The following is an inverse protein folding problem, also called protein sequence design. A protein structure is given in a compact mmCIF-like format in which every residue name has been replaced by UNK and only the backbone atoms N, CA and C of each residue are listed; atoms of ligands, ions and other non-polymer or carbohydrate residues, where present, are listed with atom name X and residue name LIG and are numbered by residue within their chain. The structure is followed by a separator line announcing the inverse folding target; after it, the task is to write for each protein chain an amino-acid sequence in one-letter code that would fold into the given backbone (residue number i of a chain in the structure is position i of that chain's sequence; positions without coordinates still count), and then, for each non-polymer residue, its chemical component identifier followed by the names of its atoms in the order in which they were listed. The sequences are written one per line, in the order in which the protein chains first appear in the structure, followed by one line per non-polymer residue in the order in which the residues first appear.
data_IF_971286453237
#
_entry.id   IF_971286453237
#
_cell.length_a   1.000
_cell.length_b   1.000
_cell.length_c   1.000
_cell.angle_alpha   90.00
_cell.angle_beta   90.00
_cell.angle_gamma   90.00
#
_symmetry.space_group_name_H-M   'P 1'
#
loop_
_entity.id
_entity.type
_entity.pdbx_description
1 polymer ?
#
# COMPACT_ATOMS: atom_id res chain seq x y z
N UNK A 1 -16.15 -21.35 -37.38
CA UNK A 1 -15.51 -20.85 -36.57
C UNK A 1 -14.35 -21.85 -35.67
N UNK A 2 -13.63 -21.95 -35.54
CA UNK A 2 -12.33 -20.97 -35.71
C UNK A 2 -11.60 -20.44 -34.63
N UNK A 3 -12.28 -21.26 -33.15
CA UNK A 3 -10.99 -21.23 -31.98
C UNK A 3 -10.25 -21.89 -31.73
N UNK A 4 -9.33 -21.82 -31.85
CA UNK A 4 -8.04 -23.09 -31.47
C UNK A 4 -8.34 -22.60 -29.72
N UNK A 5 -8.66 -24.38 -29.24
CA UNK A 5 -8.96 -24.26 -27.58
C UNK A 5 -7.55 -24.30 -26.73
N UNK A 6 -6.49 -23.79 -27.12
CA UNK A 6 -5.53 -24.25 -26.32
C UNK A 6 -5.26 -23.00 -25.02
N UNK A 7 -5.41 -22.99 -23.62
CA UNK A 7 -5.02 -22.32 -22.74
C UNK A 7 -3.71 -21.62 -23.06
N UNK A 8 -3.20 -20.07 -22.91
CA UNK A 8 -2.37 -19.77 -22.58
C UNK A 8 -1.65 -19.75 -21.92
N UNK A 9 -0.54 -20.08 -21.87
CA UNK A 9 0.39 -19.64 -20.58
C UNK A 9 0.50 -17.95 -20.27
N UNK A 10 0.05 -17.81 -19.21
CA UNK A 10 -0.51 -15.65 -18.97
C UNK A 10 0.98 -15.44 -18.14
N UNK A 11 1.47 -15.89 -17.15
CA UNK A 11 2.62 -15.91 -16.47
C UNK A 11 3.79 -17.04 -16.31
N UNK A 12 5.07 -16.88 -15.90
CA UNK A 12 5.91 -17.84 -16.09
C UNK A 12 7.17 -17.58 -15.10
N UNK A 13 7.55 -17.79 -13.96
CA UNK A 13 8.63 -17.40 -13.41
C UNK A 13 9.73 -18.45 -12.86
N UNK A 14 10.80 -18.16 -13.33
CA UNK A 14 12.36 -19.34 -13.11
C UNK A 14 12.61 -18.78 -11.49
N UNK A 15 12.86 -19.65 -10.55
CA UNK A 15 13.22 -19.39 -8.83
C UNK A 15 14.79 -19.26 -9.08
N UNK A 16 14.77 -17.65 -8.28
CA UNK A 16 15.95 -17.24 -8.22
C UNK A 16 17.35 -18.16 -7.66
N UNK A 17 16.96 -18.89 -6.49
CA UNK A 17 17.49 -20.03 -5.80
C UNK A 17 17.85 -20.90 -6.34
N UNK A 18 17.29 -21.05 -7.21
CA UNK A 18 17.58 -22.44 -8.49
C UNK A 18 17.54 -22.54 -9.71
N UNK A 19 18.29 -22.78 -10.62
CA UNK A 19 18.38 -23.06 -11.75
C UNK A 19 17.66 -23.98 -12.37
N UNK A 20 16.42 -23.72 -13.49
CA UNK A 20 15.23 -25.32 -14.30
C UNK A 20 14.57 -25.22 -13.20
N UNK A 21 13.89 -24.21 -11.96
CA UNK A 21 12.85 -24.62 -11.50
C UNK A 21 11.93 -23.37 -12.02
N UNK A 22 11.18 -23.83 -12.42
CA UNK A 22 9.80 -23.05 -13.40
C UNK A 22 8.77 -23.08 -12.24
N UNK A 23 7.62 -22.22 -12.74
CA UNK A 23 6.02 -21.94 -12.29
C UNK A 23 5.52 -21.61 -13.41
N UNK A 24 4.32 -21.79 -14.00
CA UNK A 24 4.06 -21.15 -15.27
C UNK A 24 2.27 -21.41 -14.32
N UNK A 25 1.64 -20.19 -15.03
CA UNK A 25 0.14 -19.90 -14.82
C UNK A 25 -0.67 -19.72 -15.65
N UNK A 26 -2.40 -20.02 -16.72
CA UNK A 26 -2.10 -20.26 -17.74
C UNK A 26 -3.58 -19.31 -17.21
N UNK A 27 -4.52 -18.99 -18.47
CA UNK A 27 -6.27 -18.66 -19.04
C UNK A 27 -6.70 -19.06 -18.24
N UNK A 28 -6.84 -19.74 -18.74
CA UNK A 28 -7.69 -21.31 -17.89
C UNK A 28 -7.59 -21.84 -16.28
N UNK A 29 -6.74 -21.32 -15.70
CA UNK A 29 -6.55 -21.51 -14.47
C UNK A 29 -5.32 -22.64 -13.51
N UNK A 30 -4.87 -23.41 -15.01
CA UNK A 30 -3.79 -24.30 -14.66
C UNK A 30 -2.21 -23.52 -13.60
N UNK A 31 -1.91 -24.31 -13.05
CA UNK A 31 -0.85 -23.91 -11.93
C UNK A 31 0.11 -25.22 -12.59
N UNK A 32 1.44 -24.97 -12.98
CA UNK A 32 2.05 -26.05 -12.84
C UNK A 32 3.58 -26.18 -12.74
N UNK A 33 4.22 -26.85 -12.20
CA UNK A 33 6.17 -26.40 -12.04
C UNK A 33 7.05 -27.53 -12.63
N UNK A 34 8.07 -27.15 -13.12
CA UNK A 34 8.86 -27.69 -13.30
C UNK A 34 10.31 -27.84 -12.73
N UNK A 35 11.30 -28.98 -12.09
CA UNK A 35 12.34 -28.52 -11.59
C UNK A 35 13.80 -28.85 -12.08
N UNK A 36 13.26 -29.56 -14.00
CA UNK A 36 14.36 -29.87 -14.38
C UNK A 36 14.52 -29.33 -16.04
N UNK A 37 13.96 -28.08 -15.62
CA UNK A 37 14.01 -26.42 -16.93
C UNK A 37 13.15 -26.98 -18.06
N UNK A 38 11.65 -27.27 -17.52
CA UNK A 38 10.76 -27.45 -18.22
C UNK A 38 10.75 -29.12 -18.78
N UNK A 39 11.49 -30.35 -18.73
CA UNK A 39 11.67 -31.54 -19.35
C UNK A 39 10.25 -32.51 -18.71
N UNK A 40 9.83 -31.79 -17.15
CA UNK A 40 8.69 -32.90 -16.76
C UNK A 40 8.15 -31.37 -15.82
N UNK A 41 6.61 -31.78 -15.89
CA UNK A 41 5.35 -30.36 -15.34
C UNK A 41 4.99 -31.41 -14.34
N UNK A 42 4.47 -31.00 -13.11
CA UNK A 42 3.37 -30.91 -12.05
C UNK A 42 2.63 -30.19 -11.84
N UNK A 43 1.19 -30.29 -11.84
CA UNK A 43 0.40 -29.78 -12.01
C UNK A 43 0.08 -29.55 -10.40
N UNK A 44 0.16 -28.17 -9.99
CA UNK A 44 -0.39 -27.74 -8.13
C UNK A 44 -1.89 -26.80 -7.74
N UNK A 45 -2.63 -27.16 -9.21
CA UNK A 45 -4.06 -26.92 -9.09
C UNK A 45 -4.91 -26.68 -8.33
N UNK A 46 -5.00 -28.36 -8.04
CA UNK A 46 -6.00 -28.81 -6.61
C UNK A 46 -4.44 -28.90 -5.66
N UNK A 47 -4.83 -28.21 -4.42
CA UNK A 47 -6.26 -27.85 -3.59
C UNK A 47 -6.12 -26.68 -3.21
N UNK A 48 -5.76 -25.45 -4.74
CA UNK A 48 -5.84 -24.10 -4.34
C UNK A 48 -7.32 -23.60 -3.80
N UNK A 49 -7.82 -23.70 -2.97
CA UNK A 49 -9.03 -22.77 -2.31
C UNK A 49 -9.94 -21.82 -2.91
N UNK A 50 -9.88 -22.31 -4.02
CA UNK A 50 -10.81 -21.39 -5.56
C UNK A 50 -12.27 -20.89 -4.85
N UNK A 51 -12.89 -20.33 -4.36
CA UNK A 51 -14.78 -20.20 -4.81
C UNK A 51 -14.82 -19.40 -6.08
N UNK A 52 -14.93 -20.41 -7.08
CA UNK A 52 -15.11 -20.00 -8.24
C UNK A 52 -16.74 -20.25 -8.63
N UNK A 53 -17.51 -18.54 -8.93
CA UNK A 53 -18.31 -18.42 -9.57
C UNK A 53 -18.41 -19.70 -11.08
N UNK A 54 -19.28 -20.27 -11.48
CA UNK A 54 -19.99 -21.23 -12.38
C UNK A 54 -18.74 -22.63 -12.50
N UNK A 55 -18.20 -23.21 -11.71
CA UNK A 55 -17.21 -24.15 -11.37
C UNK A 55 -16.16 -24.24 -12.22
N UNK A 56 -15.61 -22.90 -12.61
CA UNK A 56 -14.35 -22.50 -13.57
C UNK A 56 -13.55 -22.29 -13.08
N UNK A 57 -11.98 -22.26 -12.65
CA UNK A 57 -10.92 -21.96 -12.43
C UNK A 57 -10.45 -20.66 -12.71
N UNK A 58 -10.05 -19.58 -11.65
CA UNK A 58 -9.46 -17.97 -12.00
C UNK A 58 -8.53 -18.28 -12.82
N UNK A 59 -8.59 -17.18 -14.02
CA UNK A 59 -7.12 -16.73 -14.61
C UNK A 59 -6.00 -16.59 -13.93
N UNK A 60 -4.89 -17.42 -13.70
CA UNK A 60 -3.70 -17.39 -13.21
C UNK A 60 -3.08 -15.91 -13.81
N UNK A 61 -3.35 -14.81 -13.11
CA UNK A 61 -2.18 -13.77 -12.83
C UNK A 61 -1.02 -13.66 -12.84
N UNK A 62 -0.08 -14.39 -11.61
CA UNK A 62 0.84 -13.74 -11.80
C UNK A 62 0.91 -15.58 -10.65
N UNK A 63 2.27 -16.03 -11.22
CA UNK A 63 3.13 -17.10 -10.58
C UNK A 63 4.66 -16.15 -9.73
N UNK A 64 4.85 -16.47 -8.86
CA UNK A 64 6.20 -15.75 -8.76
C UNK A 64 7.18 -16.69 -7.25
N UNK A 65 7.91 -17.21 -7.89
CA UNK A 65 8.73 -17.58 -6.75
C UNK A 65 9.44 -17.35 -5.51
N UNK A 66 9.51 -17.75 -4.12
CA UNK A 66 10.59 -16.60 -3.99
C UNK A 66 11.78 -16.69 -3.97
N UNK A 67 12.27 -15.64 -3.46
CA UNK A 67 14.06 -15.00 -3.43
C UNK A 67 14.52 -15.44 -1.81
N UNK A 68 13.37 -16.01 -0.74
CA UNK A 68 14.03 -16.87 0.29
C UNK A 68 14.25 -17.98 0.72
N UNK A 69 13.01 -19.01 0.04
CA UNK A 69 12.55 -20.00 0.31
C UNK A 69 12.39 -21.16 -0.92
N UNK A 70 13.04 -21.99 -1.22
CA UNK A 70 12.65 -22.74 -2.67
C UNK A 70 11.74 -23.53 -3.21
N UNK A 71 11.13 -23.60 -1.32
CA UNK A 71 9.71 -23.95 -1.81
C UNK A 71 8.66 -23.51 -1.87
N UNK A 72 8.44 -21.82 -1.72
CA UNK A 72 7.84 -20.99 -1.23
C UNK A 72 7.27 -20.83 -3.06
N UNK A 73 5.93 -20.50 -3.31
CA UNK A 73 5.63 -19.80 -4.21
C UNK A 73 4.18 -18.96 -4.58
N UNK A 74 4.26 -18.03 -4.70
CA UNK A 74 3.13 -16.57 -4.60
C UNK A 74 2.63 -16.93 -5.98
N UNK A 75 1.25 -17.32 -5.88
CA UNK A 75 0.05 -16.86 -6.99
C UNK A 75 -0.74 -15.82 -6.79
N UNK A 76 -0.77 -15.34 -7.64
CA UNK A 76 -1.84 -14.26 -8.27
C UNK A 76 -3.08 -14.90 -9.11
N UNK A 77 -4.72 -14.49 -8.59
CA UNK A 77 -5.71 -15.34 -9.29
C UNK A 77 -6.64 -14.08 -9.66
N UNK A 78 -6.81 -14.27 -11.07
CA UNK A 78 -8.23 -13.24 -11.80
C UNK A 78 -9.19 -13.20 -12.17
N UNK A 79 -10.52 -13.13 -11.29
CA UNK A 79 -11.80 -13.30 -11.27
C UNK A 79 -12.38 -12.71 -12.03
N UNK A 80 -11.39 -11.48 -12.65
CA UNK A 80 -12.90 -10.02 -13.43
C UNK A 80 -13.72 -10.65 -14.25
N UNK A 81 -13.37 -11.55 -15.24
CA UNK A 81 -13.97 -12.36 -16.16
C UNK A 81 -15.23 -13.11 -15.61
N UNK A 82 -15.52 -13.67 -14.60
CA UNK A 82 -15.84 -14.55 -14.12
C UNK A 82 -17.07 -13.54 -13.27
N UNK A 83 -17.32 -12.06 -12.79
CA UNK A 83 -17.71 -11.64 -12.39
C UNK A 83 -17.22 -11.81 -10.45
N UNK A 84 -16.01 -12.22 -10.49
CA UNK A 84 -15.20 -12.30 -8.88
C UNK A 84 -14.53 -11.47 -8.70
N UNK A 85 -14.10 -10.23 -7.84
CA UNK A 85 -13.77 -9.33 -7.69
C UNK A 85 -12.96 -9.62 -6.63
N UNK A 86 -12.96 -10.43 -5.72
CA UNK A 86 -12.09 -10.83 -4.23
C UNK A 86 -10.57 -10.73 -5.05
N UNK A 87 -9.73 -10.39 -3.76
CA UNK A 87 -8.30 -10.54 -4.00
C UNK A 87 -7.95 -11.30 -3.72
N UNK A 88 -7.00 -12.28 -4.53
CA UNK A 88 -6.98 -14.02 -4.59
C UNK A 88 -5.53 -14.13 -4.82
N UNK A 89 -4.99 -13.98 -3.61
CA UNK A 89 -3.48 -14.14 -3.21
C UNK A 89 -3.18 -15.37 -2.69
N UNK A 90 -2.49 -16.39 -3.83
CA UNK A 90 -2.23 -17.64 -2.25
C UNK A 90 -0.69 -18.02 -2.48
N UNK A 91 -0.02 -18.59 -0.64
CA UNK A 91 1.24 -19.05 -0.90
C UNK A 91 1.37 -20.17 -0.58
N UNK A 92 1.82 -21.17 -0.96
CA UNK A 92 2.55 -22.31 -0.16
C UNK A 92 3.82 -22.15 0.11
N UNK A 93 4.42 -23.26 1.07
CA UNK A 93 5.47 -23.67 1.22
C UNK A 93 6.61 -24.73 1.16
N UNK A 94 5.16 -25.39 0.68
CA UNK A 94 5.72 -26.81 0.50
C UNK A 94 5.22 -27.65 -0.96
N UNK A 95 5.52 -27.09 -2.24
CA UNK A 95 5.43 -27.40 -3.43
C UNK A 95 4.03 -27.75 -3.90
N UNK A 96 2.84 -26.46 -3.37
CA UNK A 96 1.77 -26.82 -3.39
C UNK A 96 0.84 -27.67 -2.52
N UNK A 97 1.18 -28.84 -1.90
CA UNK A 97 0.47 -29.87 -1.31
C UNK A 97 -0.18 -28.85 -0.23
N UNK A 98 -0.23 -27.50 0.29
CA UNK A 98 -1.03 -26.92 1.32
C UNK A 98 -0.51 -25.33 0.77
N UNK A 99 -2.18 -24.88 0.84
CA UNK A 99 -1.67 -23.47 0.31
C UNK A 99 -2.56 -22.43 1.55
N UNK A 100 -1.70 -20.86 1.70
CA UNK A 100 -2.59 -20.29 2.51
C UNK A 100 -3.12 -19.19 1.61
N UNK A 101 -4.35 -18.66 1.73
CA UNK A 101 -4.49 -17.67 1.54
C UNK A 101 -4.08 -16.16 2.28
N UNK A 102 -3.76 -15.24 1.13
CA UNK A 102 -3.22 -13.82 1.93
C UNK A 102 -4.11 -12.89 1.67
N UNK A 103 -3.58 -11.54 2.47
CA UNK A 103 -4.90 -11.01 2.07
C UNK A 103 -5.58 -10.44 3.42
N UNK A 104 -6.52 -11.29 3.82
CA UNK A 104 -7.08 -11.13 4.83
C UNK A 104 -8.39 -10.31 4.40
N UNK A 105 -8.62 -9.28 5.47
CA UNK A 105 -9.87 -8.48 5.26
C UNK A 105 -9.14 -6.95 4.83
N UNK A 106 -7.85 -6.65 4.95
CA UNK A 106 -7.11 -5.92 4.25
C UNK A 106 -7.00 -4.82 2.99
N UNK A 107 -6.87 -5.86 1.99
CA UNK A 107 -7.07 -6.10 0.69
C UNK A 107 -8.00 -5.93 0.36
N UNK A 108 -8.71 -4.79 -0.55
CA UNK A 108 -9.94 -4.43 -1.32
C UNK A 108 -10.51 -5.77 -2.27
N UNK A 109 -11.48 -5.99 -2.44
CA UNK A 109 -12.31 -6.53 -2.96
C UNK A 109 -11.97 -6.05 -4.82
N UNK A 110 -10.91 -6.38 -5.32
CA UNK A 110 -10.23 -6.19 -6.62
C UNK A 110 -9.20 -7.27 -7.09
N UNK A 111 -9.82 -7.53 -8.49
CA UNK A 111 -8.50 -8.15 -8.87
C UNK A 111 -6.97 -7.81 -8.53
N UNK A 112 -6.48 -9.01 -8.67
CA UNK A 112 -4.60 -8.87 -8.49
C UNK A 112 -4.17 -9.14 -9.88
N UNK A 113 -3.21 -8.19 -10.57
CA UNK A 113 -2.40 -8.35 -11.57
C UNK A 113 -1.34 -8.51 -11.98
N UNK A 114 -0.60 -8.12 -10.66
CA UNK A 114 1.11 -8.84 -10.42
C UNK A 114 1.80 -8.80 -9.01
N UNK A 115 2.56 -9.03 -8.71
CA UNK A 115 3.01 -9.99 -7.57
C UNK A 115 4.65 -9.32 -7.57
N UNK A 116 5.24 -8.53 -6.63
CA UNK A 116 6.80 -8.65 -6.29
C UNK A 116 7.10 -9.30 -4.45
N UNK A 117 8.55 -9.65 -4.96
CA UNK A 117 9.12 -10.01 -2.80
C UNK A 117 10.05 -9.53 -3.51
N UNK A 118 10.23 -8.55 -2.45
CA UNK A 118 11.59 -8.10 -1.87
C UNK A 118 12.88 -9.12 -1.71
N UNK A 119 14.13 -8.99 -2.66
CA UNK A 119 15.14 -10.20 -2.14
C UNK A 119 15.73 -9.86 -1.22
N UNK A 120 15.51 -8.44 -0.58
CA UNK A 120 16.50 -7.76 0.46
C UNK A 120 16.13 -8.05 1.78
N UNK A 121 15.12 -8.13 1.80
CA UNK A 121 14.04 -8.32 3.17
C UNK A 121 12.71 -9.28 3.20
N UNK A 122 12.85 -10.41 3.54
CA UNK A 122 11.79 -11.78 3.80
C UNK A 122 10.49 -10.74 4.43
N UNK A 123 9.76 -11.70 3.91
CA UNK A 123 8.37 -11.41 4.20
C UNK A 123 7.78 -9.92 3.84
N UNK A 124 8.53 -9.34 2.76
CA UNK A 124 8.09 -8.04 2.22
C UNK A 124 7.46 -8.35 0.69
N UNK A 125 6.31 -8.50 0.46
CA UNK A 125 5.68 -8.73 -0.39
C UNK A 125 4.40 -7.27 -1.82
N UNK A 126 5.01 -7.08 -2.50
CA UNK A 126 4.03 -5.95 -3.17
C UNK A 126 2.94 -7.02 -4.02
N UNK A 127 1.48 -6.04 -3.78
CA UNK A 127 0.40 -6.38 -5.03
C UNK A 127 0.18 -5.20 -6.08
N UNK A 128 -0.22 -5.48 -6.65
CA UNK A 128 -0.92 -4.51 -8.03
C UNK A 128 -2.28 -4.95 -7.84
N UNK A 129 -3.42 -4.27 -7.92
CA UNK A 129 -4.28 -4.47 -7.89
C UNK A 129 -5.30 -3.72 -9.26
N UNK A 130 -6.52 -3.84 -9.60
CA UNK A 130 -7.33 -2.90 -10.25
C UNK A 130 -7.26 -1.56 -9.61
N UNK A 131 -7.17 -1.52 -8.24
CA UNK A 131 -7.30 0.10 -7.45
C UNK A 131 -6.25 0.44 -7.03
N UNK A 132 -4.77 0.32 -7.07
CA UNK A 132 -3.64 0.66 -6.63
C UNK A 132 -2.61 -0.32 -6.65
N UNK A 133 -1.28 -0.04 -5.81
CA UNK A 133 -0.71 -0.62 -5.51
C UNK A 133 -0.40 -0.81 -3.79
N UNK A 134 -0.39 -2.10 -3.35
CA UNK A 134 -0.50 -2.89 -1.98
C UNK A 134 1.43 -3.30 -1.23
N UNK A 135 1.60 -2.82 -0.19
CA UNK A 135 2.40 -3.97 0.62
C UNK A 135 2.22 -4.41 1.66
N UNK A 136 2.76 -5.83 2.06
CA UNK A 136 2.78 -6.41 3.00
C UNK A 136 4.21 -6.23 3.73
N UNK A 137 4.36 -6.26 4.81
CA UNK A 137 6.02 -7.03 5.29
C UNK A 137 5.69 -8.10 6.40
N UNK A 138 4.97 -9.12 6.24
CA UNK A 138 4.55 -10.32 6.98
C UNK A 138 3.89 -11.29 5.90
N UNK A 139 4.91 -11.63 5.34
CA UNK A 139 4.63 -12.88 4.38
C UNK A 139 3.07 -12.58 3.99
N UNK A 140 2.62 -11.30 3.77
CA UNK A 140 1.00 -11.44 3.17
C UNK A 140 -0.24 -11.83 4.20
N UNK A 141 0.48 -11.54 5.39
CA UNK A 141 -0.77 -11.67 6.91
C UNK A 141 -1.53 -10.54 6.45
N UNK A 142 -0.94 -9.28 6.43
CA UNK A 142 -1.41 -7.54 6.64
C UNK A 142 -1.39 -6.99 4.96
N UNK A 143 -1.93 -6.17 4.76
CA UNK A 143 -1.16 -5.07 3.75
C UNK A 143 -1.74 -3.58 4.23
N UNK A 144 -1.26 -2.89 3.29
CA UNK A 144 -1.26 -1.48 3.18
C UNK A 144 -1.32 -0.90 1.79
N UNK A 145 -2.14 0.49 1.06
CA UNK A 145 -1.55 0.59 0.37
C UNK A 145 -0.29 1.67 0.31
N UNK A 146 0.47 1.41 -0.79
CA UNK A 146 2.10 1.57 -1.19
C UNK A 146 2.49 3.30 -0.58
N UNK A 147 1.71 4.37 -1.25
CA UNK A 147 1.78 5.23 -0.66
C UNK A 147 0.76 5.87 -0.96
N UNK A 148 0.07 7.16 -0.70
CA UNK A 148 -1.10 8.14 -1.04
C UNK A 148 -1.44 8.68 -2.26
N UNK A 149 0.26 9.05 -2.27
CA UNK A 149 0.23 9.93 -3.56
C UNK A 149 0.09 8.83 -5.07
N UNK A 150 -0.29 7.65 -5.05
CA UNK A 150 -0.28 6.86 -6.16
C UNK A 150 -1.40 6.63 -6.11
N UNK A 151 -1.88 7.07 -7.19
CA UNK A 151 -3.43 7.37 -7.80
C UNK A 151 -4.32 6.07 -7.50
N UNK A 152 -5.42 6.26 -7.36
CA UNK A 152 -6.60 4.36 -7.18
C UNK A 152 -6.74 4.59 -8.70
N UNK A 153 -5.38 3.40 -9.63
CA UNK A 153 -5.48 3.25 -10.88
C UNK A 153 -5.24 1.60 -10.94
N UNK A 154 -5.36 0.87 -12.10
CA UNK A 154 -4.86 -0.07 -12.05
C UNK A 154 -3.12 -0.50 -12.49
N UNK A 155 -2.61 -1.47 -11.78
CA UNK A 155 -1.19 -1.42 -11.42
C UNK A 155 -0.96 -3.03 -12.28
N UNK A 156 -0.69 -3.03 -13.21
CA UNK A 156 -0.37 -4.43 -14.49
C UNK A 156 0.78 -4.74 -14.09
N UNK A 157 1.88 -4.32 -13.69
CA UNK A 157 3.14 -4.91 -13.75
C UNK A 157 3.70 -4.39 -12.06
N UNK A 158 5.18 -4.97 -11.82
CA UNK A 158 5.35 -4.66 -10.53
C UNK A 158 6.99 -5.07 -10.57
N UNK A 159 8.11 -4.47 -10.68
CA UNK A 159 9.45 -4.94 -10.68
C UNK A 159 10.39 -3.99 -9.56
N UNK A 160 10.99 -5.30 -8.50
CA UNK A 160 12.32 -4.56 -7.89
C UNK A 160 13.56 -4.57 -8.45
N UNK A 161 13.96 -2.91 -8.83
CA UNK A 161 15.18 -3.06 -9.08
C UNK A 161 16.16 -3.07 -8.14
N UNK A 162 16.85 -4.23 -8.28
CA UNK A 162 17.60 -4.75 -6.80
C UNK A 162 18.74 -4.12 -6.73
N UNK A 163 19.46 -3.86 -7.75
CA UNK A 163 20.72 -2.17 -7.77
C UNK A 163 20.20 -0.95 -7.12
N UNK A 164 19.10 -0.74 -7.58
CA UNK A 164 19.00 0.90 -6.82
C UNK A 164 18.03 0.87 -5.47
N UNK A 165 17.09 -0.93 -5.47
CA UNK A 165 16.19 -0.37 -4.51
C UNK A 165 15.41 0.24 -4.78
N UNK A 166 14.45 -0.16 -5.89
CA UNK A 166 13.42 0.87 -6.31
C UNK A 166 12.83 -0.29 -6.63
N UNK A 167 11.53 0.00 -6.05
CA UNK A 167 10.12 -0.54 -6.80
C UNK A 167 9.40 -0.06 -8.01
N UNK A 168 9.48 -0.59 -9.10
CA UNK A 168 8.78 0.30 -10.41
C UNK A 168 7.62 -0.39 -10.62
N UNK A 169 6.70 0.47 -10.35
CA UNK A 169 5.10 0.33 -10.02
C UNK A 169 4.12 0.55 -12.22
N UNK A 170 3.80 -0.55 -12.81
CA UNK A 170 3.98 -0.15 -14.08
C UNK A 170 2.23 -0.15 -13.95
N UNK A 171 1.40 1.60 -13.96
CA UNK A 171 0.10 1.60 -14.34
C UNK A 171 -0.79 1.31 -15.47
N UNK A 172 -1.97 1.08 -15.53
CA UNK A 172 -2.67 1.00 -16.78
C UNK A 172 -3.30 2.68 -16.56
N UNK A 173 -2.38 3.26 -18.24
CA UNK A 173 -3.04 4.89 -18.18
C UNK A 173 -2.28 6.10 -17.65
N UNK A 174 -1.52 5.48 -16.68
CA UNK A 174 -1.06 7.05 -15.60
C UNK A 174 0.69 6.59 -15.56
N UNK A 175 1.46 6.15 -16.83
CA UNK A 175 2.85 6.00 -16.79
C UNK A 175 3.41 4.84 -16.02
N UNK A 176 4.53 5.15 -15.26
CA UNK A 176 5.64 4.57 -14.72
C UNK A 176 5.76 5.06 -13.34
N UNK A 177 5.26 4.73 -12.09
CA UNK A 177 5.91 5.06 -11.10
C UNK A 177 7.62 4.60 -10.59
N UNK A 178 7.60 5.01 -9.55
CA UNK A 178 9.17 4.36 -9.06
C UNK A 178 8.68 4.88 -7.46
N UNK A 179 9.29 3.58 -6.56
CA UNK A 179 9.35 4.15 -4.87
C UNK A 179 10.38 3.89 -4.61
N UNK A 180 11.37 4.31 -3.85
CA UNK A 180 12.56 3.99 -3.39
C UNK A 180 12.52 3.42 -1.99
N UNK A 181 12.28 2.41 -2.30
CA UNK A 181 12.07 1.41 -1.01
C UNK A 181 13.18 1.46 0.62
N UNK A 182 14.46 2.14 -0.08
CA UNK A 182 15.29 2.61 1.03
C UNK A 182 14.89 3.61 1.82
N UNK A 183 13.61 4.81 1.39
CA UNK A 183 13.19 5.57 1.88
C UNK A 183 11.81 5.42 2.73
N UNK A 184 10.91 4.23 1.67
CA UNK A 184 10.25 3.88 2.62
C UNK A 184 10.56 2.76 4.03
N UNK A 185 11.51 2.29 4.04
CA UNK A 185 12.29 1.88 5.03
C UNK A 185 12.38 2.69 6.00
N UNK A 186 13.15 3.43 5.78
CA UNK A 186 13.86 4.50 7.00
C UNK A 186 12.52 5.32 7.88
N UNK A 187 11.30 5.50 7.28
CA UNK A 187 10.29 6.05 7.36
C UNK A 187 9.62 4.34 8.34
N UNK A 188 10.16 3.47 8.12
CA UNK A 188 9.29 2.17 8.52
C UNK A 188 10.36 2.24 10.15
N UNK A 189 11.72 2.31 9.91
CA UNK A 189 12.65 2.01 11.04
C UNK A 189 12.56 2.58 12.35
N UNK A 190 11.71 2.90 13.11
CA UNK A 190 11.61 3.27 14.62
C UNK A 190 11.94 2.11 15.33
N UNK A 191 13.55 2.15 15.29
CA UNK A 191 13.84 1.75 16.25
C UNK A 191 14.51 0.48 15.94
N UNK A 192 15.42 0.02 15.77
CA UNK A 192 16.75 -1.20 15.45
C UNK A 192 16.78 -2.50 14.20
N UNK A 193 17.41 -2.10 13.47
CA UNK A 193 17.50 -3.68 12.55
C UNK A 193 17.56 -4.43 13.65
N UNK A 194 17.01 -5.54 12.74
CA UNK A 194 17.03 -6.94 13.38
C UNK A 194 15.62 -7.62 14.30
N UNK A 195 14.72 -6.78 13.80
CA UNK A 195 13.09 -7.15 14.28
C UNK A 195 12.54 -7.65 12.63
N UNK A 196 12.00 -9.01 12.75
CA UNK A 196 10.76 -8.79 11.29
C UNK A 196 9.70 -8.00 11.59
N UNK A 197 9.34 -6.89 12.76
CA UNK A 197 8.18 -6.43 12.68
C UNK A 197 8.35 -5.30 12.16
N UNK A 198 7.10 -5.15 11.22
CA UNK A 198 6.20 -3.58 10.89
C UNK A 198 6.53 -2.73 11.97
N UNK A 199 6.91 -1.29 12.05
CA UNK A 199 7.01 0.00 12.45
C UNK A 199 5.61 -0.69 13.70
N UNK A 200 5.91 -0.86 14.83
CA UNK A 200 4.77 -0.95 15.55
C UNK A 200 4.30 0.35 16.56
N UNK A 201 4.72 1.24 15.82
CA UNK A 201 4.37 3.26 16.07
C UNK A 201 3.59 3.64 14.86
N UNK A 202 2.68 4.64 15.24
CA UNK A 202 2.66 5.84 14.17
C UNK A 202 3.56 6.48 13.98
N UNK A 203 3.21 7.01 13.08
CA UNK A 203 4.21 7.96 12.36
C UNK A 203 3.24 9.29 11.65
N UNK A 204 4.02 10.29 11.62
CA UNK A 204 3.82 11.35 10.99
C UNK A 204 4.82 12.33 10.40
N UNK A 205 4.91 12.18 9.36
CA UNK A 205 5.83 13.03 7.65
C UNK A 205 5.91 14.18 8.62
N UNK A 206 7.27 15.09 8.36
CA UNK A 206 7.44 16.65 8.47
C UNK A 206 6.42 17.04 7.45
N UNK A 207 5.84 18.38 8.19
CA UNK A 207 4.94 19.09 7.73
C UNK A 207 5.54 20.07 6.94
N UNK A 208 5.84 20.33 5.21
CA UNK A 208 6.04 21.36 4.62
C UNK A 208 5.48 22.58 5.43
N UNK A 209 6.34 23.98 5.56
CA UNK A 209 5.66 25.53 5.77
C UNK A 209 5.12 26.15 4.90
N UNK A 210 4.19 26.51 5.82
CA UNK A 210 2.77 26.90 4.80
C UNK A 210 2.75 28.59 5.06
N UNK A 211 3.32 29.58 3.97
CA UNK A 211 2.92 30.50 3.86
C UNK A 211 1.64 31.26 4.41
N UNK A 212 1.89 31.71 5.41
CA UNK A 212 0.43 32.32 5.95
C UNK A 212 0.26 34.33 4.91
N UNK A 213 -1.35 33.74 4.34
CA UNK A 213 -2.07 34.72 3.70
C UNK A 213 -2.52 35.42 4.66
N UNK A 214 -3.07 37.01 4.58
CA UNK A 214 -3.78 37.53 5.31
C UNK A 214 -5.34 37.31 4.50
N UNK A 215 -5.52 37.03 3.60
CA UNK A 215 -6.69 36.63 2.57
C UNK A 215 -7.29 35.04 3.14
N UNK A 216 -6.51 34.48 3.63
CA UNK A 216 -7.58 33.26 3.81
C UNK A 216 -8.93 33.30 4.77
N UNK A 217 -9.96 32.59 4.25
CA UNK A 217 -10.86 32.56 4.90
C UNK A 217 -11.63 33.70 4.09
N UNK A 218 -11.29 34.53 3.27
CA UNK A 218 -11.81 35.29 1.95
C UNK A 218 -12.14 34.92 0.82
N UNK A 219 -13.11 35.46 0.06
CA UNK A 219 -13.98 35.04 -1.22
C UNK A 219 -13.27 35.90 -1.87
N UNK A 220 -12.36 35.62 -3.07
CA UNK A 220 -12.04 36.20 -4.12
C UNK A 220 -13.17 36.87 -5.03
N UNK A 221 -14.29 36.17 -5.21
CA UNK A 221 -15.26 36.43 -6.03
C UNK A 221 -16.28 36.33 -5.25
N UNK A 222 -17.86 36.70 -5.41
CA UNK A 222 -18.92 36.25 -5.26
C UNK A 222 -19.53 34.79 -5.15
N UNK A 223 -19.10 34.48 -5.62
CA UNK A 223 -19.24 33.07 -6.58
C UNK A 223 -18.20 32.01 -6.17
N UNK A 224 -17.45 32.76 -5.20
CA UNK A 224 -15.77 31.67 -5.07
C UNK A 224 -16.21 31.04 -3.63
N UNK A 225 -16.03 30.09 -3.55
CA UNK A 225 -15.75 29.68 -1.88
C UNK A 225 -14.49 30.23 -1.08
N UNK A 226 -14.78 30.18 -0.16
CA UNK A 226 -13.45 30.93 0.98
C UNK A 226 -12.17 30.01 0.73
N UNK A 227 -11.11 30.69 0.87
CA UNK A 227 -10.42 30.15 0.67
C UNK A 227 -9.61 29.22 1.84
N UNK A 228 -10.21 28.20 2.11
CA UNK A 228 -10.12 27.59 3.12
C UNK A 228 -7.84 26.77 3.19
N UNK A 229 -7.54 26.40 4.17
CA UNK A 229 -5.86 25.96 4.09
C UNK A 229 -6.11 24.52 4.75
N UNK A 230 -5.47 23.69 4.46
CA UNK A 230 -4.98 22.48 5.71
C UNK A 230 -3.33 22.60 5.65
N UNK A 231 -2.83 21.76 6.52
CA UNK A 231 -1.76 21.03 6.39
C UNK A 231 -1.73 20.06 6.24
N UNK A 232 -1.39 19.60 5.10
CA UNK A 232 -1.05 18.32 4.55
C UNK A 232 -0.01 17.43 5.43
N UNK A 233 -0.05 16.12 5.63
CA UNK A 233 0.86 15.49 6.28
C UNK A 233 0.67 13.85 6.14
N UNK A 234 1.29 13.56 5.13
CA UNK A 234 1.70 11.84 5.54
C UNK A 234 1.65 11.32 6.93
N UNK A 235 0.86 10.65 7.19
CA UNK A 235 0.69 9.54 8.72
C UNK A 235 0.72 7.86 8.03
N UNK A 236 1.22 7.30 9.04
CA UNK A 236 1.10 6.07 8.77
C UNK A 236 0.73 5.13 10.27
N UNK A 237 -0.12 4.53 9.92
CA UNK A 237 -0.73 3.84 11.27
C UNK A 237 -0.88 2.42 11.19
N UNK A 238 0.18 1.44 12.22
CA UNK A 238 0.11 0.42 12.35
C UNK A 238 -1.15 -0.81 12.45
N UNK A 239 -2.30 -0.28 12.85
CA UNK A 239 -3.43 -0.68 13.12
C UNK A 239 -4.54 0.24 12.46
N UNK A 240 -5.89 -0.29 12.19
CA UNK A 240 -6.68 0.76 11.72
C UNK A 240 -7.26 0.98 13.29
N UNK A 241 -7.25 2.73 13.33
CA UNK A 241 -8.25 3.25 14.58
C UNK A 241 -8.69 4.83 14.12
N UNK A 242 -9.72 4.87 15.13
CA UNK A 242 -10.00 5.80 15.29
C UNK A 242 -9.14 7.06 15.95
N UNK A 243 -9.44 8.43 15.78
CA UNK A 243 -7.92 9.63 16.17
C UNK A 243 -8.55 10.56 15.85
N UNK A 244 -8.08 11.47 16.31
CA UNK A 244 -8.57 13.28 16.29
C UNK A 244 -7.23 13.77 16.03
N UNK A 245 -7.25 15.13 15.43
CA UNK A 245 -5.59 15.84 15.60
C UNK A 245 -5.85 17.12 16.48
N UNK A 246 -4.92 16.95 17.22
CA UNK A 246 -4.12 18.18 18.06
C UNK A 246 -3.87 19.11 17.65
N UNK A 247 -3.55 20.51 17.38
CA UNK A 247 -2.77 21.47 17.56
C UNK A 247 -2.02 21.94 18.23
N UNK A 248 -1.05 22.14 19.08
CA UNK A 248 -0.38 23.32 20.40
C UNK A 248 0.59 23.98 19.49
N UNK A 249 0.10 25.41 20.25
CA UNK A 249 1.33 26.46 19.81
C UNK A 249 2.45 26.67 20.86
N UNK A 250 3.60 26.55 20.46
CA UNK A 250 5.01 26.19 21.28
C UNK A 250 4.94 27.41 22.43
N UNK A 251 4.81 28.22 22.04
CA UNK A 251 4.85 29.45 22.58
C UNK A 251 4.03 29.63 23.70
N UNK A 252 2.83 29.79 23.73
CA UNK A 252 1.82 30.09 24.06
C UNK A 252 0.87 28.81 24.90
N UNK A 253 1.41 27.97 24.76
CA UNK A 253 0.87 26.13 24.81
C UNK A 253 -0.61 26.44 24.75
N UNK A 254 -1.25 27.33 23.75
CA UNK A 254 -2.83 27.06 23.77
C UNK A 254 -3.06 25.52 22.41
N UNK A 255 -4.25 25.40 23.35
CA UNK A 255 -4.22 23.80 22.14
C UNK A 255 -5.89 23.71 21.41
N UNK A 256 -5.92 23.30 19.97
CA UNK A 256 -7.50 23.03 19.38
C UNK A 256 -7.26 21.67 18.97
N UNK A 257 -8.51 21.64 19.03
CA UNK A 257 -8.92 19.68 18.96
C UNK A 257 -9.65 19.92 17.69
N UNK A 258 -9.39 19.01 17.00
CA UNK A 258 -9.65 18.75 15.73
C UNK A 258 -10.62 17.59 15.75
N UNK A 259 -11.56 18.07 14.23
CA UNK A 259 -12.34 16.50 14.34
C UNK A 259 -11.75 15.19 14.12
N UNK A 260 -12.55 14.13 14.61
CA UNK A 260 -12.15 12.72 14.33
C UNK A 260 -12.15 11.94 13.03
N UNK A 261 -10.97 11.64 12.90
CA UNK A 261 -10.45 10.61 11.42
C UNK A 261 -10.73 9.39 12.18
N UNK A 262 -11.16 8.46 10.92
CA UNK A 262 -10.71 6.81 10.83
C UNK A 262 -9.21 6.78 10.31
N UNK A 263 -8.13 6.48 10.68
CA UNK A 263 -6.54 5.70 10.33
C UNK A 263 -6.65 4.11 10.00
N UNK A 264 -6.65 4.31 8.61
CA UNK A 264 -6.32 3.17 8.20
C UNK A 264 -4.77 2.48 8.40
N UNK A 265 -4.70 0.97 8.69
CA UNK A 265 -3.42 0.30 8.34
C UNK A 265 -2.81 1.08 7.20
N UNK A 266 -1.27 1.32 7.18
CA UNK A 266 -0.55 1.75 6.19
C UNK A 266 -0.54 3.60 6.23
N UNK A 267 0.28 3.71 4.90
CA UNK A 267 0.48 4.78 4.57
C UNK A 267 -1.06 6.29 4.14
N UNK A 268 -1.05 6.86 4.61
CA UNK A 268 -2.24 7.86 4.30
C UNK A 268 -1.78 9.42 4.47
N UNK A 269 -2.50 10.09 3.37
CA UNK A 269 -2.45 11.38 3.62
C UNK A 269 -3.40 12.30 4.66
N UNK A 270 -3.35 12.82 4.86
CA UNK A 270 -4.18 13.99 6.16
C UNK A 270 -4.69 15.29 5.79
N UNK A 271 -5.07 16.02 5.65
CA UNK A 271 -5.47 17.27 5.46
C UNK A 271 -6.01 17.92 6.25
N UNK A 272 -4.98 18.43 7.37
CA UNK A 272 -5.67 19.03 8.81
C UNK A 272 -5.72 20.54 8.34
N UNK A 273 -7.17 20.77 8.43
CA UNK A 273 -7.76 22.22 8.71
C UNK A 273 -7.43 22.99 9.16
N UNK A 274 -6.94 24.03 9.12
CA UNK A 274 -6.08 25.20 9.81
C UNK A 274 -6.97 26.63 10.24
N UNK A 275 -8.50 25.75 10.23
CA UNK A 275 -9.62 26.94 10.40
C UNK A 275 -9.54 26.31 12.10
N UNK A 276 -9.51 27.51 12.80
CA UNK A 276 -10.52 26.81 14.17
C UNK A 276 -11.72 27.35 14.82
N UNK A 277 -12.46 26.35 14.71
CA UNK A 277 -13.68 26.60 15.48
C UNK A 277 -13.71 27.06 16.86
N UNK A 278 -13.26 28.06 16.98
CA UNK A 278 -13.03 28.57 18.55
C UNK A 278 -14.34 29.78 18.93
N UNK A 279 -14.93 30.32 18.49
CA UNK A 279 -15.73 31.43 18.43
C UNK A 279 -16.85 31.18 16.71
N UNK A 280 -18.03 32.32 17.17
CA UNK A 280 -19.10 32.33 16.09
C UNK A 280 -18.10 32.83 14.76
N UNK A 281 -17.29 33.60 14.49
CA UNK A 281 -15.96 34.00 13.97
C UNK A 281 -15.29 32.85 13.80
N UNK A 282 -15.11 32.53 12.15
CA UNK A 282 -14.11 31.40 11.54
C UNK A 282 -12.72 32.52 11.58
N UNK A 283 -11.62 31.74 12.70
CA UNK A 283 -10.18 32.17 12.84
C UNK A 283 -9.53 31.12 12.02
N UNK A 284 -7.83 31.72 11.98
CA UNK A 284 -7.19 30.76 11.08
C UNK A 284 -5.48 30.76 12.37
N UNK A 285 -4.81 29.71 11.75
CA UNK A 285 -3.66 29.32 12.78
C UNK A 285 -3.35 30.52 12.05
N UNK A 286 -2.32 31.93 13.14
CA UNK A 286 -1.58 32.70 13.11
C UNK A 286 -0.31 32.08 12.92
N UNK A 287 0.52 33.09 12.20
CA UNK A 287 2.46 33.27 12.03
C UNK A 287 3.17 32.37 13.57
N UNK A 288 3.88 31.16 13.62
CA UNK A 288 4.27 31.20 14.62
C UNK A 288 4.60 29.28 14.15
N UNK A 289 5.46 28.86 15.43
CA UNK A 289 5.97 27.03 15.29
C UNK A 289 4.59 27.02 16.13
N UNK A 290 4.32 25.30 16.19
CA UNK A 290 3.25 24.50 16.15
C UNK A 290 3.83 23.15 16.52
N UNK A 291 3.01 22.00 17.23
CA UNK A 291 3.36 20.89 16.87
C UNK A 291 1.99 20.27 16.90
N UNK A 292 1.98 19.18 15.25
CA UNK A 292 0.68 19.09 15.47
C UNK A 292 0.72 17.37 16.02
N UNK A 293 -0.37 16.72 16.71
CA UNK A 293 0.01 15.62 17.49
C UNK A 293 -1.47 14.83 16.84
N UNK A 294 -1.33 13.10 16.58
CA UNK A 294 -2.34 13.07 16.45
C UNK A 294 -2.90 11.77 18.04
N UNK A 295 -3.98 11.88 18.32
CA UNK A 295 -4.76 11.69 20.00
C UNK A 295 -5.46 10.42 19.47
N UNK A 296 -5.90 9.44 20.10
CA UNK A 296 -6.85 8.61 20.53
C UNK A 296 -7.54 9.27 22.39
N UNK A 297 -8.52 8.64 22.62
CA UNK A 297 -8.98 9.12 24.16
C UNK A 297 -8.08 8.69 24.89
N UNK A 298 -7.23 8.59 24.44
CA UNK A 298 -5.75 8.47 25.47
C UNK A 298 -5.07 10.13 25.71
N UNK A 299 -4.27 9.92 26.87
CA UNK A 299 -3.44 11.34 27.25
C UNK A 299 -2.03 11.43 26.26
N UNK A 300 -1.71 10.38 25.93
CA UNK A 300 -0.35 10.39 25.35
C UNK A 300 -0.84 10.08 23.65
N UNK A 301 0.43 11.32 22.94
CA UNK A 301 -0.24 11.29 21.70
C UNK A 301 0.00 10.12 20.81
N UNK A 302 -0.06 9.19 19.86
CA UNK A 302 0.43 8.39 19.24
C UNK A 302 1.45 9.03 17.89
N UNK A 303 1.86 10.05 17.75
CA UNK A 303 2.25 11.02 16.84
C UNK A 303 2.55 11.99 16.77
N UNK A 304 3.62 12.36 16.36
CA UNK A 304 3.83 14.49 16.32
C UNK A 304 4.72 14.62 15.39
N UNK A 305 4.41 16.12 14.82
CA UNK A 305 5.33 16.61 13.69
C UNK A 305 5.45 18.21 14.03
N UNK A 306 5.99 19.05 13.65
CA UNK A 306 6.14 20.47 13.38
C UNK A 306 5.60 20.43 12.51
N UNK A 307 4.93 22.11 12.67
CA UNK A 307 4.16 22.74 11.65
C UNK A 307 4.78 24.33 11.83
N UNK A 308 5.44 24.84 10.83
CA UNK A 308 5.89 26.00 10.82
C UNK A 308 4.52 27.11 9.61
N UNK A 309 3.85 27.61 10.45
CA UNK A 309 3.28 29.17 9.60
C UNK A 309 4.28 30.59 9.51
N UNK A 310 5.07 30.55 8.37
CA UNK A 310 5.96 30.95 8.17
C UNK A 310 5.40 32.97 7.61
N UNK A 311 5.60 34.02 7.70
CA UNK A 311 5.12 35.26 6.56
C UNK A 311 6.49 34.82 5.62
N UNK A 312 5.91 36.25 4.36
CA UNK A 312 6.43 35.89 3.28
C UNK A 312 7.97 36.00 2.64
N UNK A 313 8.41 36.95 4.19
CA UNK A 313 10.07 36.91 4.30
C UNK A 313 10.58 36.41 4.72
N UNK A 314 10.48 34.95 5.27
CA UNK A 314 10.94 33.84 6.03
C UNK A 314 10.81 32.50 5.37
#
# INVERSE_FOLDING_TARGET
SGNVPFGTITSLHESPLRFGQLAVGTDDGLIEISRDGGNTWNALTSPIPQNTKRNELLWVSEVLWSHHHEQRLYVALNGYRLDHFDSWIFMTENDGRTWTRLGGNDLPCEPVNALAESASREGTLFAGTDGGAYVSFNDGSNWSAIHPDLPAVPVHDLVIQERENELVIGTHGRSIWVLELDAMWKHWDASELWSDAIPAAFVLSEIETIEFDEQWGERGWSWSEPRDVTADVDAFSPEPITAHWVITNDSTETTWIGDTIQLFRGWQSLSIPLKLQTSPEVEFIQPGSYIVSLYTDSATPLATSSLLIGTKDD
#
